data_IF_621073214657
#
_entry.id   IF_621073214657
#
_cell.length_a   1.000
_cell.length_b   1.000
_cell.length_c   1.000
_cell.angle_alpha   90.00
_cell.angle_beta   90.00
_cell.angle_gamma   90.00
#
_symmetry.space_group_name_H-M   'P 1'
#
loop_
_entity.id
_entity.type
_entity.pdbx_description
1 polymer ?
#
# COMPACT_ATOMS: atom_id res chain seq x y z
N UNK A 1 4.79 12.74 7.82
CA UNK A 1 6.19 12.61 7.85
C UNK A 1 7.04 11.86 8.78
N UNK A 2 7.46 12.30 10.14
CA UNK A 2 8.33 12.13 11.09
C UNK A 2 7.82 10.71 11.74
N UNK A 3 6.19 10.65 11.95
CA UNK A 3 5.12 9.46 12.46
C UNK A 3 5.88 8.23 11.50
N UNK A 4 5.35 8.62 10.53
CA UNK A 4 5.58 7.30 9.02
C UNK A 4 6.55 6.28 9.10
N UNK A 5 7.68 7.94 9.55
CA UNK A 5 8.97 6.52 9.41
C UNK A 5 9.21 6.08 10.96
N UNK A 6 8.70 5.90 11.86
CA UNK A 6 8.67 5.55 13.29
C UNK A 6 7.90 4.35 13.13
N UNK A 7 6.94 4.19 12.18
CA UNK A 7 5.83 3.40 12.18
C UNK A 7 7.10 1.72 11.51
N UNK A 8 7.94 2.34 10.58
CA UNK A 8 9.00 1.13 10.03
C UNK A 8 9.94 1.00 10.82
N UNK A 9 10.79 -0.81 11.23
CA UNK A 9 11.58 -1.16 12.22
C UNK A 9 12.84 0.04 11.52
N UNK A 10 13.43 -0.32 10.80
CA UNK A 10 14.51 0.50 9.94
C UNK A 10 14.61 1.92 9.26
N UNK A 11 14.64 2.88 9.79
CA UNK A 11 14.42 3.91 9.71
C UNK A 11 14.88 4.62 7.96
N UNK A 12 16.06 4.16 7.72
CA UNK A 12 17.21 4.57 6.47
C UNK A 12 17.76 5.86 6.40
N UNK A 13 17.43 6.27 7.68
CA UNK A 13 17.95 7.63 7.80
C UNK A 13 17.12 8.75 8.03
N UNK A 14 15.89 8.31 7.21
CA UNK A 14 14.80 9.50 7.06
C UNK A 14 14.55 10.25 8.09
N UNK A 15 14.28 10.10 9.24
CA UNK A 15 14.15 10.37 10.39
C UNK A 15 14.90 11.90 10.71
N UNK A 16 16.57 11.88 10.34
CA UNK A 16 17.06 12.57 10.52
C UNK A 16 17.25 13.29 9.82
N UNK A 17 16.85 13.01 8.10
CA UNK A 17 17.04 13.73 7.14
C UNK A 17 15.63 14.89 7.09
N UNK A 18 14.53 14.00 7.60
CA UNK A 18 13.39 14.89 7.81
C UNK A 18 13.38 15.94 8.48
N UNK A 19 14.84 15.66 9.92
CA UNK A 19 14.42 16.43 11.31
C UNK A 19 14.82 18.17 10.34
N UNK A 20 16.20 17.69 9.56
CA UNK A 20 17.17 18.54 9.33
C UNK A 20 16.16 19.63 7.53
N UNK A 21 15.32 18.61 6.84
CA UNK A 21 14.25 19.50 6.12
C UNK A 21 13.62 20.04 6.72
N UNK A 22 13.23 19.77 8.01
CA UNK A 22 11.86 20.20 8.71
C UNK A 22 12.31 22.05 9.35
N UNK A 23 13.45 21.50 10.07
CA UNK A 23 14.61 23.09 9.93
C UNK A 23 14.14 23.84 9.22
N UNK A 24 15.03 23.71 7.73
CA UNK A 24 14.90 24.57 7.22
C UNK A 24 13.84 25.34 6.61
N UNK A 25 12.56 24.49 6.76
CA UNK A 25 11.75 24.83 5.99
C UNK A 25 11.16 25.86 6.99
N UNK A 26 11.18 25.83 8.06
CA UNK A 26 11.09 27.04 9.10
C UNK A 26 11.98 28.09 9.34
N UNK A 27 13.29 27.86 8.52
CA UNK A 27 13.97 29.08 8.47
C UNK A 27 13.64 30.03 7.10
N UNK A 28 13.46 29.49 6.04
CA UNK A 28 12.83 30.33 5.03
C UNK A 28 14.12 29.33 4.13
N UNK A 29 14.75 28.01 3.85
CA UNK A 29 15.86 27.53 3.15
C UNK A 29 15.25 26.60 1.97
N UNK A 30 15.89 26.85 1.09
CA UNK A 30 15.67 25.91 -0.28
C UNK A 30 15.55 24.56 -0.04
N UNK A 31 16.41 24.02 0.87
CA UNK A 31 16.29 22.56 1.48
C UNK A 31 14.81 22.34 1.91
N UNK A 32 14.30 22.85 2.81
CA UNK A 32 12.84 23.21 3.23
C UNK A 32 11.78 22.38 1.84
N UNK A 33 11.88 22.88 0.48
CA UNK A 33 11.17 22.81 -0.13
C UNK A 33 11.02 21.06 -0.41
N UNK A 34 11.64 20.46 -0.49
CA UNK A 34 12.16 19.16 -0.60
C UNK A 34 11.50 18.34 0.39
N UNK A 35 10.93 18.75 1.22
CA UNK A 35 10.50 18.09 2.78
C UNK A 35 9.55 17.08 2.63
N UNK A 36 8.69 17.08 1.42
CA UNK A 36 7.90 15.95 1.14
C UNK A 36 8.03 14.95 -0.10
N UNK A 37 9.30 14.98 -0.80
CA UNK A 37 9.68 14.73 -2.10
C UNK A 37 10.50 13.49 -1.57
N UNK A 38 11.37 13.41 -0.77
CA UNK A 38 12.55 12.65 -0.22
C UNK A 38 12.80 12.24 1.11
N UNK A 39 12.95 10.74 1.40
CA UNK A 39 12.85 9.87 0.90
C UNK A 39 11.80 9.45 0.62
N UNK A 40 11.33 8.88 -0.28
CA UNK A 40 9.90 7.91 -0.97
C UNK A 40 9.35 7.17 0.83
N UNK A 41 8.09 8.35 1.01
CA UNK A 41 7.42 7.20 2.28
C UNK A 41 6.25 6.72 2.04
N UNK A 42 5.92 6.74 1.21
CA UNK A 42 4.67 5.63 0.96
C UNK A 42 4.00 4.35 1.38
N UNK A 43 5.72 3.70 1.56
CA UNK A 43 5.57 2.64 2.13
C UNK A 43 5.42 2.64 3.56
N UNK A 44 6.03 3.87 3.90
CA UNK A 44 6.25 3.95 5.50
C UNK A 44 4.52 4.88 6.01
N UNK A 45 3.88 5.09 5.16
CA UNK A 45 2.95 5.91 5.62
C UNK A 45 1.32 4.60 5.74
N UNK A 46 1.43 3.69 5.01
CA UNK A 46 1.03 2.83 4.77
C UNK A 46 0.98 1.73 6.12
N UNK A 47 2.57 1.40 6.10
CA UNK A 47 2.90 1.15 7.47
C UNK A 47 2.34 1.74 8.91
N UNK A 48 2.48 2.96 8.80
CA UNK A 48 1.93 3.54 9.83
C UNK A 48 0.48 3.54 10.34
N UNK A 49 -0.33 4.01 8.81
CA UNK A 49 -1.69 3.89 9.13
C UNK A 49 -2.17 2.39 9.39
N UNK A 50 -1.67 1.03 9.15
CA UNK A 50 -2.28 0.02 9.71
C UNK A 50 -1.38 -0.66 11.70
N UNK A 51 -0.42 0.38 11.72
CA UNK A 51 -0.18 0.21 13.22
C UNK A 51 -1.41 0.91 13.76
N UNK A 52 -1.33 2.62 13.00
CA UNK A 52 -2.06 3.18 14.10
C UNK A 52 -3.93 3.06 13.81
N UNK A 53 -3.93 1.96 13.06
CA UNK A 53 -5.39 1.22 13.12
C UNK A 53 -5.34 0.12 14.26
N UNK A 54 -4.31 -0.24 14.82
CA UNK A 54 -4.30 -1.25 15.78
C UNK A 54 -3.86 -2.75 15.31
N UNK A 55 -3.74 -2.74 13.99
CA UNK A 55 -3.38 -4.27 13.30
C UNK A 55 -1.79 -4.54 13.74
N UNK A 56 -1.73 -5.80 14.49
CA UNK A 56 -0.72 -6.52 14.47
C UNK A 56 0.81 -6.57 13.64
N UNK A 57 1.62 -6.41 14.14
CA UNK A 57 2.91 -6.42 13.51
C UNK A 57 3.28 -7.97 12.29
N UNK A 58 2.41 -8.70 13.20
CA UNK A 58 1.88 -10.37 12.93
C UNK A 58 1.41 -10.60 11.88
N UNK A 59 0.01 -9.90 11.67
CA UNK A 59 -0.86 -9.36 10.70
C UNK A 59 -0.46 -8.72 9.67
N UNK A 60 0.36 -7.37 9.72
CA UNK A 60 0.59 -6.70 8.85
C UNK A 60 1.86 -6.15 9.20
N UNK A 61 3.23 -6.54 9.02
CA UNK A 61 4.77 -6.46 9.07
C UNK A 61 4.90 -4.72 8.34
N UNK A 62 4.89 -3.92 9.07
CA UNK A 62 5.58 -2.44 8.74
C UNK A 62 6.68 -2.45 7.77
N UNK A 63 7.25 -1.82 6.76
CA UNK A 63 8.06 -1.81 5.99
C UNK A 63 8.08 -0.78 5.47
N UNK A 64 9.77 -0.12 4.94
CA UNK A 64 10.07 1.10 4.15
C UNK A 64 9.78 1.22 2.89
N UNK A 65 9.62 -0.36 2.09
CA UNK A 65 9.83 -0.98 1.07
C UNK A 65 7.63 -1.51 0.98
N UNK A 66 7.17 -1.23 -0.25
CA UNK A 66 6.23 -1.83 -0.24
C UNK A 66 6.08 -3.54 -0.71
N UNK A 67 7.24 -3.45 -1.54
CA UNK A 67 7.44 -5.12 -2.45
C UNK A 67 7.76 -5.85 -0.80
N UNK A 68 8.32 -5.39 0.31
CA UNK A 68 8.39 -6.42 1.79
C UNK A 68 7.21 -6.92 2.11
N UNK A 69 6.11 -5.93 2.69
CA UNK A 69 5.20 -6.34 3.26
C UNK A 69 4.21 -7.44 2.37
N UNK A 70 4.30 -6.52 0.84
CA UNK A 70 3.59 -7.59 -0.65
C UNK A 70 3.94 -8.91 -0.11
N UNK A 71 5.60 -9.27 -0.22
CA UNK A 71 5.72 -10.60 -0.18
C UNK A 71 5.38 -10.84 1.47
N UNK A 72 5.25 -10.52 2.16
CA UNK A 72 4.61 -11.02 3.28
C UNK A 72 3.45 -11.35 3.45
N UNK A 73 2.70 -11.09 2.92
CA UNK A 73 1.50 -10.65 2.98
C UNK A 73 1.17 -12.36 1.85
N UNK A 74 1.49 -12.46 0.74
CA UNK A 74 1.43 -13.35 -0.08
C UNK A 74 2.19 -14.73 0.87
N UNK A 75 2.76 -14.52 1.23
CA UNK A 75 3.48 -15.73 2.13
C UNK A 75 2.91 -16.17 2.91
N UNK A 76 1.82 -15.41 3.99
CA UNK A 76 1.32 -15.51 5.10
C UNK A 76 -0.04 -16.31 4.18
N UNK A 77 -0.58 -16.02 3.38
CA UNK A 77 -1.74 -16.24 2.34
C UNK A 77 -1.33 -17.88 2.19
N UNK A 78 -0.48 -17.70 1.47
CA UNK A 78 0.25 -18.89 1.07
C UNK A 78 0.22 -20.29 2.22
N UNK A 79 0.58 -19.52 3.27
CA UNK A 79 0.53 -20.96 3.94
C UNK A 79 -0.61 -21.27 5.51
N UNK A 80 -1.58 -20.03 5.62
CA UNK A 80 -2.32 -20.10 6.17
C UNK A 80 -3.55 -19.85 5.30
N UNK A 81 -4.43 -19.99 4.45
CA UNK A 81 -5.29 -19.44 3.61
C UNK A 81 -6.51 -18.91 3.85
N UNK A 82 -6.83 -20.15 5.10
CA UNK A 82 -8.13 -19.53 6.29
C UNK A 82 -7.84 -18.66 6.89
N UNK A 83 -7.29 -18.31 7.55
CA UNK A 83 -6.62 -17.24 8.34
C UNK A 83 -5.69 -16.35 8.55
N UNK A 84 -5.28 -15.96 6.98
CA UNK A 84 -4.44 -14.64 6.64
C UNK A 84 -5.50 -13.74 6.80
N UNK A 85 -4.65 -12.32 7.58
CA UNK A 85 -5.46 -11.31 7.66
C UNK A 85 -5.48 -10.89 6.35
N UNK A 86 -4.63 -10.89 5.44
CA UNK A 86 -4.61 -10.33 4.01
C UNK A 86 -4.85 -11.55 3.31
N UNK A 87 -5.47 -11.49 1.99
CA UNK A 87 -6.31 -12.88 0.93
C UNK A 87 -5.49 -11.86 -0.50
N UNK A 88 -4.75 -12.06 -0.95
CA UNK A 88 -4.06 -11.94 -2.67
C UNK A 88 -5.19 -12.33 -3.32
N UNK A 89 -5.49 -11.43 -4.07
CA UNK A 89 -7.01 -11.56 -5.71
C UNK A 89 -6.09 -10.56 -6.65
N UNK A 90 -6.32 -11.23 -7.98
CA UNK A 90 -6.18 -10.72 -8.97
C UNK A 90 -7.30 -9.50 -9.18
N UNK A 91 -7.00 -7.90 -9.38
CA UNK A 91 -7.67 -6.78 -9.51
C UNK A 91 -8.70 -7.49 -10.84
N UNK A 92 -8.66 -8.12 -11.34
CA UNK A 92 -9.74 -8.36 -12.05
C UNK A 92 -11.06 -9.89 -11.54
N UNK A 93 -10.88 -10.13 -10.52
CA UNK A 93 -11.30 -10.94 -9.64
C UNK A 93 -12.41 -10.12 -8.83
N UNK A 94 -12.47 -9.31 -8.16
CA UNK A 94 -12.98 -8.90 -7.04
C UNK A 94 -12.90 -7.50 -7.32
N UNK A 95 -14.02 -6.80 -7.15
CA UNK A 95 -14.25 -5.49 -6.75
C UNK A 95 -13.77 -5.32 -5.23
N UNK A 96 -12.38 -4.46 -5.21
CA UNK A 96 -12.22 -4.14 -3.76
C UNK A 96 -13.02 -3.37 -3.01
N UNK A 97 -12.94 -3.49 -1.33
CA UNK A 97 -13.76 -2.71 -0.72
C UNK A 97 -13.25 -2.18 -0.01
N UNK A 98 -13.88 -0.94 0.97
CA UNK A 98 -12.98 -0.71 1.83
C UNK A 98 -12.37 -0.72 2.66
N UNK A 99 -10.97 -0.22 3.08
CA UNK A 99 -9.90 -1.06 4.02
C UNK A 99 -9.43 -2.01 2.95
N UNK A 100 -9.21 -2.70 1.93
CA UNK A 100 -8.52 -3.25 1.31
C UNK A 100 -7.29 -2.57 0.87
N UNK A 101 -6.27 -3.33 0.43
CA UNK A 101 -4.78 -2.71 -0.27
C UNK A 101 -5.22 -3.29 -1.82
N UNK A 102 -5.23 -1.56 -2.83
CA UNK A 102 -4.84 -1.10 -4.00
C UNK A 102 -3.42 -1.58 -4.17
N UNK A 103 -2.87 -2.63 -5.13
CA UNK A 103 -1.21 -2.45 -5.58
C UNK A 103 -1.07 -2.55 -7.09
N UNK A 104 -0.30 -1.69 -7.38
CA UNK A 104 0.23 -1.34 -8.63
C UNK A 104 1.82 -1.85 -8.57
N UNK A 105 2.18 -2.33 -9.80
CA UNK A 105 4.11 -2.49 -10.09
C UNK A 105 4.17 -0.72 -10.91
N UNK A 106 5.08 -0.59 -10.52
CA UNK A 106 5.70 0.40 -11.40
C UNK A 106 7.46 0.27 -11.79
N UNK A 107 7.40 -1.10 -12.03
CA UNK A 107 8.73 -1.56 -13.36
C UNK A 107 8.09 -1.02 -14.50
N UNK A 108 9.52 -0.99 -15.22
CA UNK A 108 9.36 -0.86 -16.72
C UNK A 108 8.48 -1.96 -17.89
N UNK A 109 8.47 -3.02 -16.96
CA UNK A 109 7.96 -4.12 -17.81
C UNK A 109 7.30 -4.49 -16.01
N UNK A 110 6.07 -4.40 -16.03
CA UNK A 110 5.01 -4.97 -15.10
C UNK A 110 4.41 -5.61 -15.23
N UNK A 111 4.17 -6.30 -13.75
CA UNK A 111 3.11 -8.06 -13.74
C UNK A 111 2.12 -7.01 -13.52
N UNK A 112 1.26 -8.16 -13.58
CA UNK A 112 -0.25 -8.27 -13.90
C UNK A 112 -1.22 -8.42 -12.27
N UNK A 113 -0.38 -9.42 -12.37
CA UNK A 113 -1.05 -10.67 -11.12
C UNK A 113 -0.04 -11.02 -10.00
N UNK A 114 -0.51 -11.01 -8.88
CA UNK A 114 -0.31 -11.78 -7.69
C UNK A 114 0.67 -12.71 -7.89
N UNK A 115 0.40 -13.91 -8.40
CA UNK A 115 1.16 -15.05 -8.72
C UNK A 115 2.35 -14.54 -9.69
N UNK A 116 2.94 -13.57 -10.20
CA UNK A 116 3.84 -13.16 -10.75
C UNK A 116 4.65 -12.54 -9.54
N UNK A 117 3.83 -11.79 -8.69
CA UNK A 117 4.53 -11.28 -7.78
C UNK A 117 5.37 -12.85 -6.80
N UNK A 118 4.56 -13.62 -6.74
CA UNK A 118 4.95 -14.92 -5.87
C UNK A 118 5.58 -15.45 -6.39
N UNK A 119 5.90 -15.78 -7.28
CA UNK A 119 7.22 -16.08 -8.55
C UNK A 119 8.49 -15.61 -8.43
N UNK A 120 8.50 -14.04 -7.92
CA UNK A 120 9.41 -13.27 -8.08
C UNK A 120 9.65 -12.78 -6.67
N UNK A 121 9.42 -13.45 -5.46
CA UNK A 121 9.17 -13.56 -4.09
C UNK A 121 11.19 -12.92 -3.73
N UNK A 122 11.13 -11.81 -2.67
CA UNK A 122 12.61 -11.62 -1.83
C UNK A 122 13.43 -11.20 -2.78
N UNK A 123 12.98 -10.59 -4.42
CA UNK A 123 13.53 -9.24 -5.58
C UNK A 123 12.61 -8.33 -5.16
N UNK A 124 13.63 -6.34 -4.98
CA UNK A 124 13.32 -5.85 -4.89
C UNK A 124 12.34 -5.52 -6.25
N UNK A 125 11.19 -4.98 -6.13
CA UNK A 125 10.21 -4.13 -7.46
C UNK A 125 9.66 -2.73 -7.08
N UNK A 126 9.81 -1.64 -7.44
CA UNK A 126 9.45 -0.70 -7.49
C UNK A 126 8.12 -0.74 -7.71
N UNK A 127 7.10 -0.66 -6.57
CA UNK A 127 5.65 -1.04 -6.24
C UNK A 127 5.04 0.07 -5.59
N UNK A 128 3.77 0.39 -5.25
CA UNK A 128 2.71 1.51 -4.48
C UNK A 128 1.41 0.14 -4.35
N UNK A 129 1.58 0.92 -3.59
CA UNK A 129 -0.19 0.27 -2.30
C UNK A 129 -0.80 1.27 -2.09
N UNK A 130 -2.13 1.46 -2.63
CA UNK A 130 -3.19 2.83 -1.65
C UNK A 130 -4.49 1.74 -0.58
N UNK A 131 -4.38 2.84 0.77
CA UNK A 131 -5.80 1.80 1.01
C UNK A 131 -7.37 2.06 0.21
N UNK A 132 -8.22 1.43 -0.28
CA UNK A 132 -9.17 1.33 -0.38
C UNK A 132 -10.01 2.42 -0.09
N UNK A 133 -11.16 3.33 -0.16
CA UNK A 133 -11.77 4.01 0.93
C UNK A 133 -13.04 3.93 0.24
N UNK A 134 -13.90 3.57 -0.96
CA UNK A 134 -14.50 3.89 -1.42
C UNK A 134 -14.73 2.58 -2.79
N UNK A 135 -15.61 1.96 -2.92
CA UNK A 135 -16.01 1.57 -4.14
C UNK A 135 -17.86 1.64 -4.90
N UNK A 136 -17.61 2.28 -5.66
CA UNK A 136 -19.11 1.90 -6.27
C UNK A 136 -19.38 2.14 -7.84
N UNK A 137 -19.86 2.39 -8.81
CA UNK A 137 -20.24 1.75 -9.92
C UNK A 137 -19.76 2.78 -10.92
N UNK A 138 -18.59 2.23 -11.72
CA UNK A 138 -18.14 3.05 -12.10
C UNK A 138 -16.44 3.52 -11.74
N UNK A 139 -16.43 3.53 -10.73
CA UNK A 139 -15.02 3.80 -9.80
C UNK A 139 -14.60 2.98 -8.20
N UNK A 140 -13.72 2.77 -7.97
CA UNK A 140 -12.60 3.26 -7.02
C UNK A 140 -12.32 3.82 -6.33
N UNK A 141 -11.79 4.43 -5.13
CA UNK A 141 -11.63 5.60 -4.68
C UNK A 141 -10.45 4.98 -3.67
N UNK A 142 -9.07 4.75 -3.44
CA UNK A 142 -7.68 4.44 -2.46
C UNK A 142 -6.93 6.01 -1.99
N UNK A 143 -6.91 5.76 -1.13
CA UNK A 143 -5.95 6.76 -0.35
C UNK A 143 -4.27 6.19 -0.33
N UNK A 144 -3.50 7.13 -1.35
CA UNK A 144 -2.05 6.75 -1.25
C UNK A 144 -1.31 7.78 -0.34
N UNK A 145 0.10 7.40 0.32
CA UNK A 145 0.78 8.66 0.33
C UNK A 145 1.92 8.47 -0.13
N UNK A 146 2.74 9.86 -0.83
CA UNK A 146 3.63 10.41 -1.69
C UNK A 146 2.82 9.89 -3.36
N UNK A 147 2.24 10.20 -3.30
CA UNK A 147 1.55 10.14 -4.86
C UNK A 147 1.59 11.60 -5.08
N UNK A 148 2.19 11.90 -6.12
CA UNK A 148 2.62 13.60 -6.07
C UNK A 148 3.19 14.52 -5.09
N UNK A 149 3.86 13.60 -4.39
CA UNK A 149 4.52 14.25 -3.02
C UNK A 149 3.53 14.81 -1.63
N UNK A 150 2.56 13.83 -2.10
CA UNK A 150 1.14 14.41 -0.85
C UNK A 150 0.42 13.19 -0.44
N UNK A 151 -0.63 12.85 0.84
CA UNK A 151 -1.61 12.10 0.97
C UNK A 151 -2.62 12.58 -0.26
N UNK A 152 -2.94 11.68 -0.95
CA UNK A 152 -3.75 11.45 -2.04
C UNK A 152 -4.99 10.40 -2.28
N UNK A 153 -6.14 11.53 -2.35
CA UNK A 153 -7.23 10.33 -2.76
C UNK A 153 -7.25 10.19 -4.71
N UNK A 154 -7.17 9.18 -4.83
CA UNK A 154 -7.14 8.68 -6.60
C UNK A 154 -8.70 8.20 -6.17
N UNK A 155 -9.22 8.91 -7.60
CA UNK A 155 -9.98 8.07 -8.36
C UNK A 155 -9.92 7.05 -9.23
N UNK A 156 -9.99 5.69 -9.48
CA UNK A 156 -9.67 4.91 -10.86
C UNK A 156 -10.83 4.50 -11.71
N UNK A 157 -10.86 4.51 -12.26
CA UNK A 157 -11.80 3.52 -13.57
C UNK A 157 -12.38 2.45 -13.06
N UNK A 158 -13.42 1.98 -12.98
CA UNK A 158 -14.24 0.56 -12.84
C UNK A 158 -15.85 0.41 -13.78
N UNK A 159 -15.80 -0.80 -13.80
CA UNK A 159 -17.20 -1.02 -14.49
C UNK A 159 -18.44 -1.04 -13.56
N UNK A 160 -19.49 -1.61 -13.91
CA UNK A 160 -20.60 -1.08 -13.06
C UNK A 160 -20.78 -1.76 -11.85
N UNK A 161 -19.85 -2.83 -11.71
CA UNK A 161 -19.56 -3.83 -10.26
C UNK A 161 -18.47 -3.85 -9.24
N UNK A 162 -17.65 -2.17 -9.76
CA UNK A 162 -16.75 -2.00 -9.03
C UNK A 162 -15.35 -2.75 -9.42
N UNK A 163 -15.02 -3.41 -10.61
CA UNK A 163 -14.26 -4.05 -10.97
C UNK A 163 -13.23 -3.06 -11.82
N UNK A 164 -11.48 -2.76 -10.96
CA UNK A 164 -11.13 -2.01 -12.05
C UNK A 164 -10.70 -2.58 -13.69
N UNK A 165 -10.84 -1.04 -13.81
CA UNK A 165 -10.10 -1.84 -15.62
C UNK A 165 -8.48 -1.11 -15.08
N UNK A 166 -8.35 -1.80 -16.44
CA UNK A 166 -6.69 -2.21 -16.55
C UNK A 166 -6.09 -0.66 -16.87
N UNK A 167 -4.78 -0.62 -15.98
CA UNK A 167 -4.20 0.73 -16.54
C UNK A 167 -4.13 1.59 -17.20
N UNK A 168 -4.03 2.62 -17.75
CA UNK A 168 -3.69 2.73 -19.19
C UNK A 168 -2.27 2.93 -19.25
N UNK A 169 -1.80 2.86 -20.50
CA UNK A 169 -0.29 2.88 -21.23
C UNK A 169 0.52 3.72 -20.77
N UNK A 170 1.01 3.23 -19.57
CA UNK A 170 2.44 4.29 -18.79
C UNK A 170 1.74 4.55 -17.39
N UNK A 171 0.88 3.96 -17.62
CA UNK A 171 0.59 3.81 -15.43
C UNK A 171 0.82 3.25 -14.84
N UNK A 172 1.03 2.70 -13.22
CA UNK A 172 1.74 1.63 -12.99
C UNK A 172 0.29 0.84 -13.08
N UNK A 173 1.19 -0.89 -13.26
CA UNK A 173 -0.27 -1.94 -13.49
C UNK A 173 -0.60 -1.85 -12.27
N UNK A 174 -1.91 -2.09 -11.76
CA UNK A 174 -2.65 -3.12 -11.06
C UNK A 174 -2.33 -4.68 -10.90
N UNK A 175 -1.56 -5.26 -9.95
CA UNK A 175 -0.98 -6.47 -9.93
C UNK A 175 -1.89 -7.22 -8.83
N UNK A 176 -2.52 -6.45 -7.59
CA UNK A 176 -2.79 -7.30 -6.61
C UNK A 176 -3.79 -6.27 -6.00
N UNK A 177 -4.74 -6.74 -4.87
CA UNK A 177 -5.56 -6.32 -4.21
C UNK A 177 -5.64 -7.61 -3.05
N UNK A 178 -5.41 -7.24 -2.06
CA UNK A 178 -4.99 -7.54 -1.02
C UNK A 178 -6.57 -7.53 0.25
N UNK A 179 -7.52 -8.46 0.08
CA UNK A 179 -8.44 -8.28 0.89
C UNK A 179 -8.12 -8.11 2.08
N UNK A 180 -8.34 -7.12 2.39
CA UNK A 180 -8.97 -7.56 4.25
C UNK A 180 -9.91 -7.94 4.63
N UNK A 181 -8.97 -8.69 5.35
CA UNK A 181 -9.87 -10.17 6.36
C UNK A 181 -9.80 -9.90 7.81
N UNK A 182 -9.33 -8.89 7.98
CA UNK A 182 -9.40 -8.09 9.59
C UNK A 182 -11.01 -8.15 10.26
N UNK A 183 -11.20 -8.58 11.36
CA UNK A 183 -12.70 -8.77 12.04
C UNK A 183 -13.80 -9.51 11.37
N UNK A 184 -12.69 -10.70 10.50
CA UNK A 184 -13.85 -11.24 9.78
C UNK A 184 -13.01 -13.16 9.48
N UNK A 185 -12.21 -12.69 10.64
CA UNK A 185 -11.73 -13.88 10.88
C UNK A 185 -11.46 -14.54 12.64
N UNK A 186 -11.51 -15.88 12.84
CA UNK A 186 -12.38 -16.31 14.20
C UNK A 186 -11.43 -15.85 15.30
N UNK A 187 -12.07 -15.11 16.51
CA UNK A 187 -13.53 -15.48 16.46
C UNK A 187 -14.63 -14.45 16.23
N UNK A 188 -14.20 -14.02 15.33
CA UNK A 188 -15.38 -13.03 14.92
C UNK A 188 -15.75 -13.85 13.34
N UNK A 189 -17.13 -13.76 13.53
CA UNK A 189 -17.66 -14.28 12.29
C UNK A 189 -18.38 -13.20 11.68
N UNK A 190 -18.31 -13.21 10.31
CA UNK A 190 -19.51 -12.36 9.45
C UNK A 190 -20.31 -13.21 9.62
N UNK A 191 -21.67 -12.71 10.49
CA UNK A 191 -22.96 -13.25 11.14
C UNK A 191 -23.56 -12.33 9.64
N UNK A 192 -24.49 -12.84 8.99
CA UNK A 192 -25.38 -12.09 7.73
C UNK A 192 -26.30 -11.17 8.33
#
# INVERSE_FOLDING_TARGET
MLAYWRAVPQDEGAIALNRRRYAAALAGEPEGGHLWQDPYWSAAFISYLMLAAGIDRREFPPSAAHSAYVDALIADAARFPATAPFLPRSPQELAPRPGDLLCADRSRTPILDWRQRAADAGRFRPMHCDIVVETGPGHVDAIGGNVLDAVTRTRFPADAAGILYPAPPGAPAFFAVFENRLGRLPPWSETP
#
